data_IF_361650887573
#
_entry.id   IF_361650887573
#
_cell.length_a   1.000
_cell.length_b   1.000
_cell.length_c   1.000
_cell.angle_alpha   90.00
_cell.angle_beta   90.00
_cell.angle_gamma   90.00
#
_symmetry.space_group_name_H-M   'P 1'
#
loop_
_entity.id
_entity.type
_entity.pdbx_description
1 polymer ?
#
# COMPACT_ATOMS: atom_id res chain seq x y z
N UNK A 1 11.12 21.40 106.55
CA UNK A 1 10.08 20.40 106.45
C UNK A 1 10.17 20.06 104.92
N UNK A 2 11.00 18.99 104.76
CA UNK A 2 10.68 18.23 103.64
C UNK A 2 11.43 18.34 102.39
N UNK A 3 12.11 18.07 101.68
CA UNK A 3 13.12 17.80 100.09
C UNK A 3 12.13 16.39 99.67
N UNK A 4 12.00 16.65 98.18
CA UNK A 4 13.46 16.72 97.52
C UNK A 4 13.23 17.21 96.07
N UNK A 5 14.42 16.86 95.16
CA UNK A 5 14.85 17.33 93.86
C UNK A 5 13.96 16.57 92.36
N UNK A 6 13.83 16.90 91.20
CA UNK A 6 14.74 16.93 90.30
C UNK A 6 14.42 17.67 89.20
N UNK A 7 14.42 17.52 88.02
CA UNK A 7 15.87 18.60 87.25
C UNK A 7 14.72 19.11 85.67
N UNK A 8 15.63 20.00 85.14
CA UNK A 8 15.83 20.90 83.56
C UNK A 8 14.92 20.50 82.60
N UNK A 9 14.77 21.56 82.02
CA UNK A 9 15.62 21.93 80.93
C UNK A 9 14.38 21.50 79.92
N UNK A 10 13.96 22.34 79.02
CA UNK A 10 14.18 22.52 77.29
C UNK A 10 14.16 23.42 76.91
N UNK A 11 15.65 23.70 76.06
CA UNK A 11 15.89 24.59 75.02
C UNK A 11 14.51 24.49 74.26
N UNK A 12 14.18 26.01 73.66
CA UNK A 12 13.99 26.45 72.23
C UNK A 12 15.01 26.89 71.26
N UNK A 13 15.24 25.92 70.19
CA UNK A 13 15.47 26.42 68.67
C UNK A 13 16.20 25.04 68.58
N UNK A 14 16.25 25.19 66.85
CA UNK A 14 15.02 25.97 65.84
C UNK A 14 15.18 25.46 64.86
N UNK A 15 14.20 25.97 63.77
CA UNK A 15 14.29 25.60 62.26
C UNK A 15 14.73 25.27 61.10
N UNK A 16 15.86 23.70 61.68
CA UNK A 16 16.55 23.88 60.91
C UNK A 16 16.04 22.02 60.47
N UNK A 17 14.70 21.75 60.86
CA UNK A 17 13.59 20.47 60.25
C UNK A 17 13.36 20.16 58.61
N UNK A 18 12.88 21.63 58.58
CA UNK A 18 11.97 21.54 57.69
C UNK A 18 12.42 21.84 55.92
N UNK A 19 13.72 22.12 56.22
CA UNK A 19 14.36 22.51 54.85
C UNK A 19 14.97 21.38 54.29
N UNK A 20 15.46 20.06 55.33
CA UNK A 20 16.12 18.59 54.57
C UNK A 20 15.22 17.88 54.71
N UNK A 21 13.59 18.10 54.79
CA UNK A 21 12.79 16.96 54.38
C UNK A 21 12.38 17.84 53.09
N UNK A 22 12.04 19.14 52.54
CA UNK A 22 11.51 19.68 51.32
C UNK A 22 12.70 19.30 50.15
N UNK A 23 14.45 19.05 50.70
CA UNK A 23 15.31 19.03 49.55
C UNK A 23 15.03 17.18 48.74
N UNK A 24 14.96 16.46 50.10
CA UNK A 24 14.75 14.60 50.04
C UNK A 24 13.82 14.51 49.22
N UNK A 25 12.42 14.94 49.51
CA UNK A 25 11.50 14.86 48.85
C UNK A 25 11.47 15.39 47.26
N UNK A 26 11.59 16.46 47.26
CA UNK A 26 12.43 16.97 45.71
C UNK A 26 13.08 15.82 44.93
N UNK A 27 14.29 15.38 45.25
CA UNK A 27 15.26 14.74 44.66
C UNK A 27 14.12 13.29 44.37
N UNK A 28 13.68 12.73 45.28
CA UNK A 28 12.92 11.25 45.46
C UNK A 28 11.56 11.80 43.63
N UNK A 29 11.34 13.11 43.78
CA UNK A 29 10.19 13.52 43.13
C UNK A 29 11.46 13.27 41.57
N UNK A 30 12.30 13.76 41.21
CA UNK A 30 12.97 14.21 40.02
C UNK A 30 13.57 12.95 39.36
N UNK A 31 14.13 11.57 40.60
CA UNK A 31 14.36 10.46 40.23
C UNK A 31 13.42 9.73 39.73
N UNK A 32 11.91 9.82 39.81
CA UNK A 32 11.14 8.88 39.20
C UNK A 32 10.39 9.55 38.50
N UNK A 33 10.61 10.57 37.84
CA UNK A 33 10.51 11.89 36.00
C UNK A 33 11.61 11.17 35.15
N UNK A 34 12.12 10.82 35.14
CA UNK A 34 13.16 11.28 34.29
C UNK A 34 13.84 9.98 34.11
N UNK A 35 12.94 9.27 33.53
CA UNK A 35 12.95 7.84 32.66
C UNK A 35 11.83 7.20 31.89
N UNK A 36 11.05 8.79 31.76
CA UNK A 36 9.93 8.08 30.32
C UNK A 36 10.56 9.11 29.04
N UNK A 37 11.67 8.31 28.25
CA UNK A 37 12.03 8.81 27.22
C UNK A 37 10.49 8.84 26.10
N UNK A 38 10.44 9.87 25.33
CA UNK A 38 8.86 10.37 24.90
C UNK A 38 8.16 9.39 24.47
N UNK A 39 7.22 8.93 25.15
CA UNK A 39 6.31 8.21 24.36
C UNK A 39 5.68 8.87 23.64
N UNK A 40 5.89 8.04 22.22
CA UNK A 40 5.88 8.30 21.02
C UNK A 40 4.40 7.38 20.97
N UNK A 41 3.39 8.14 21.09
CA UNK A 41 2.19 7.74 21.17
C UNK A 41 1.94 7.02 19.78
N UNK A 42 1.57 5.55 20.62
CA UNK A 42 1.15 4.81 19.01
C UNK A 42 0.18 5.44 17.51
N UNK A 43 0.54 5.43 16.39
CA UNK A 43 -0.34 6.03 15.70
C UNK A 43 -1.94 5.04 15.59
N UNK A 44 -2.20 5.79 14.66
CA UNK A 44 -3.61 4.84 14.11
C UNK A 44 -3.22 3.44 14.47
N UNK A 45 -2.20 3.20 13.52
CA UNK A 45 -1.22 1.86 12.69
C UNK A 45 -1.39 0.99 14.19
N UNK A 46 -0.84 1.58 15.18
CA UNK A 46 -0.16 0.79 16.71
C UNK A 46 0.92 0.87 16.37
N UNK A 47 1.77 0.11 17.44
CA UNK A 47 3.58 -0.15 17.78
C UNK A 47 4.13 -0.45 16.36
N UNK A 48 3.84 -0.97 15.33
CA UNK A 48 4.52 -1.48 14.32
C UNK A 48 4.29 -0.69 13.04
N UNK A 49 3.70 0.39 13.10
CA UNK A 49 3.08 1.36 12.41
C UNK A 49 4.74 2.05 11.84
N UNK A 50 4.58 2.33 10.44
CA UNK A 50 5.78 3.71 10.10
C UNK A 50 4.63 4.72 9.58
N UNK A 51 5.82 5.76 9.60
CA UNK A 51 5.37 7.08 9.97
C UNK A 51 5.13 7.49 8.88
N UNK A 52 3.90 8.45 7.94
CA UNK A 52 4.25 8.95 6.86
C UNK A 52 5.19 10.08 7.00
N UNK A 53 5.67 9.39 5.46
CA UNK A 53 7.05 10.74 5.39
C UNK A 53 6.42 11.55 4.44
N UNK A 54 7.38 12.64 3.72
CA UNK A 54 7.20 13.22 2.68
C UNK A 54 7.39 12.68 1.12
N UNK A 55 7.88 11.28 1.26
CA UNK A 55 8.45 9.98 0.19
C UNK A 55 6.99 10.31 -0.80
N UNK A 56 7.56 10.19 -2.03
CA UNK A 56 6.06 10.52 -2.90
C UNK A 56 5.12 8.91 -2.88
N UNK A 57 3.79 8.68 -2.58
CA UNK A 57 3.34 7.78 -2.11
C UNK A 57 3.76 7.00 -1.35
N UNK A 58 4.34 7.76 0.14
CA UNK A 58 5.12 6.83 1.34
C UNK A 58 3.94 5.65 1.45
N UNK A 59 5.01 4.69 2.08
CA UNK A 59 4.23 3.56 3.25
C UNK A 59 4.20 3.98 4.05
N UNK A 60 4.35 4.94 4.70
CA UNK A 60 3.46 4.75 6.37
C UNK A 60 1.88 4.76 5.99
N UNK A 61 1.91 4.44 7.59
CA UNK A 61 0.57 3.58 7.69
C UNK A 61 -0.04 4.27 9.09
N UNK A 62 0.18 4.99 9.74
CA UNK A 62 -0.29 5.92 10.64
C UNK A 62 -1.29 6.89 10.37
N UNK A 63 -1.13 7.20 9.34
CA UNK A 63 -1.84 8.67 8.96
C UNK A 63 -2.22 8.53 7.51
N UNK A 64 -3.60 8.72 7.30
CA UNK A 64 -3.79 8.87 5.40
C UNK A 64 -4.06 9.86 4.96
N UNK A 65 -3.46 9.55 3.67
CA UNK A 65 -3.00 11.01 3.09
C UNK A 65 -5.09 11.80 2.33
N UNK A 66 -4.92 13.04 2.97
CA UNK A 66 -6.38 13.50 2.61
C UNK A 66 -6.60 13.67 1.25
N UNK A 67 -5.06 14.34 0.59
CA UNK A 67 -5.08 14.80 -1.35
C UNK A 67 -5.64 13.27 -1.79
N UNK A 68 -5.83 12.22 -1.30
CA UNK A 68 -6.13 10.80 -2.14
C UNK A 68 -7.90 10.52 -1.54
N UNK A 69 -8.56 10.15 -2.48
CA UNK A 69 -9.69 9.53 -1.52
C UNK A 69 -9.55 8.18 -1.16
N UNK A 70 -10.09 7.75 -0.13
CA UNK A 70 -9.86 6.31 0.62
C UNK A 70 -10.73 5.65 -0.27
N UNK A 71 -10.27 4.10 -0.18
CA UNK A 71 -11.06 3.26 -0.86
C UNK A 71 -11.68 2.44 0.38
N UNK A 72 -13.00 2.98 0.83
CA UNK A 72 -13.39 2.02 1.93
C UNK A 72 -15.09 2.29 1.69
N UNK A 73 -15.59 2.98 0.71
CA UNK A 73 -16.52 2.63 0.05
C UNK A 73 -16.91 2.94 -1.17
N UNK A 74 -17.76 2.86 -2.09
CA UNK A 74 -18.72 2.91 -3.34
C UNK A 74 -17.72 3.96 -3.97
N UNK A 75 -17.15 3.71 -4.71
CA UNK A 75 -16.54 5.16 -5.54
C UNK A 75 -17.05 5.12 -6.97
N UNK A 76 -17.90 6.13 -7.53
CA UNK A 76 -18.74 6.24 -8.95
C UNK A 76 -17.32 6.60 -10.07
N UNK A 77 -16.98 5.88 -11.12
CA UNK A 77 -16.44 6.65 -11.75
C UNK A 77 -16.89 6.68 -13.04
N UNK A 78 -15.93 7.45 -14.10
CA UNK A 78 -17.07 7.88 -16.02
C UNK A 78 -16.00 7.27 -16.83
N UNK A 79 -16.07 6.78 -17.30
CA UNK A 79 -15.03 6.06 -18.74
C UNK A 79 -15.49 6.42 -20.01
N UNK A 80 -14.47 7.93 -20.16
CA UNK A 80 -14.87 8.65 -21.41
C UNK A 80 -13.98 8.07 -22.28
N UNK A 81 -14.80 7.66 -23.55
CA UNK A 81 -13.66 7.59 -24.85
C UNK A 81 -13.46 8.65 -25.66
N UNK A 82 -12.29 9.48 -26.00
CA UNK A 82 -11.31 9.88 -26.46
C UNK A 82 -10.99 9.51 -27.92
N UNK A 83 -11.61 9.83 -29.17
CA UNK A 83 -11.31 10.27 -30.40
C UNK A 83 -10.79 11.52 -30.79
N UNK A 84 -9.86 11.50 -32.17
CA UNK A 84 -9.26 12.69 -32.65
C UNK A 84 -9.72 12.63 -34.43
N UNK A 85 -9.36 13.99 -34.67
CA UNK A 85 -9.90 14.02 -36.10
C UNK A 85 -8.98 13.53 -37.04
N UNK A 86 -7.59 13.13 -36.73
CA UNK A 86 -6.60 12.16 -37.52
C UNK A 86 -7.03 11.15 -37.60
N UNK A 87 -7.43 10.40 -36.97
CA UNK A 87 -7.78 8.98 -36.36
C UNK A 87 -9.38 8.76 -37.26
N UNK A 88 -9.90 7.65 -37.33
CA UNK A 88 -11.05 7.01 -37.00
C UNK A 88 -10.91 5.64 -36.44
N UNK A 89 -11.88 5.85 -34.97
CA UNK A 89 -11.61 4.48 -34.43
C UNK A 89 -12.21 3.85 -35.03
N UNK A 90 -11.60 1.80 -34.71
CA UNK A 90 -11.96 1.04 -35.46
C UNK A 90 -12.82 -0.13 -34.31
N UNK A 91 -13.00 0.25 -32.92
CA UNK A 91 -13.88 -0.07 -32.03
C UNK A 91 -14.61 0.24 -31.72
N UNK A 92 -15.85 0.01 -30.64
CA UNK A 92 -16.39 0.87 -30.20
C UNK A 92 -16.03 1.15 -28.29
N UNK A 93 -16.87 1.82 -27.59
CA UNK A 93 -16.58 2.36 -26.50
C UNK A 93 -17.01 0.86 -25.52
N UNK A 94 -17.88 0.21 -26.55
CA UNK A 94 -18.85 -1.13 -25.20
C UNK A 94 -17.78 -2.12 -25.82
N UNK A 95 -16.70 -2.15 -26.80
CA UNK A 95 -15.63 -3.27 -26.67
C UNK A 95 -14.43 -2.88 -25.75
N UNK A 96 -13.97 -1.60 -26.02
CA UNK A 96 -12.80 -1.26 -24.75
C UNK A 96 -13.45 -1.35 -23.71
N UNK A 97 -14.58 -1.08 -22.97
CA UNK A 97 -14.90 -0.84 -21.44
C UNK A 97 -14.85 -2.35 -21.54
N UNK A 98 -15.43 -3.31 -22.38
CA UNK A 98 -15.54 -4.70 -22.39
C UNK A 98 -13.92 -5.07 -21.59
N UNK A 99 -13.01 -4.68 -21.56
CA UNK A 99 -11.40 -5.00 -21.90
C UNK A 99 -11.35 -5.25 -20.37
N UNK A 100 -11.94 -3.90 -19.08
CA UNK A 100 -12.06 -3.72 -18.37
C UNK A 100 -12.71 -4.22 -17.31
N UNK A 101 -14.08 -4.40 -17.44
CA UNK A 101 -15.46 -4.29 -16.90
C UNK A 101 -16.02 -6.09 -17.30
N UNK A 102 -16.24 -6.87 -16.23
CA UNK A 102 -15.91 -6.38 -15.09
C UNK A 102 -14.77 -6.81 -14.26
N UNK A 103 -13.32 -6.83 -14.54
CA UNK A 103 -12.43 -7.76 -14.22
C UNK A 103 -11.60 -6.30 -13.12
N UNK A 104 -11.83 -5.21 -13.29
CA UNK A 104 -11.40 -3.94 -12.24
C UNK A 104 -11.94 -4.43 -11.38
N UNK A 105 -13.42 -3.57 -11.49
CA UNK A 105 -14.34 -4.00 -10.10
C UNK A 105 -13.92 -5.37 -9.27
N UNK A 106 -14.20 -6.74 -10.11
CA UNK A 106 -13.96 -7.61 -9.22
C UNK A 106 -12.58 -7.72 -8.81
N UNK A 107 -11.79 -7.37 -9.20
CA UNK A 107 -10.10 -7.29 -8.72
C UNK A 107 -10.40 -6.73 -7.70
N UNK A 108 -10.96 -5.24 -7.16
CA UNK A 108 -11.18 -4.49 -5.96
C UNK A 108 -11.65 -5.15 -5.13
N UNK A 109 -12.52 -5.62 -5.64
CA UNK A 109 -13.97 -6.42 -4.53
C UNK A 109 -13.43 -7.83 -4.07
N UNK A 110 -12.59 -8.41 -4.63
CA UNK A 110 -11.69 -9.42 -4.06
C UNK A 110 -10.56 -8.89 -2.75
N UNK A 111 -9.91 -7.93 -3.15
CA UNK A 111 -8.56 -7.63 -2.64
C UNK A 111 -9.24 -6.97 -1.41
N UNK A 112 -10.01 -6.27 -1.48
CA UNK A 112 -10.51 -4.96 -0.30
C UNK A 112 -11.85 -5.75 0.59
N UNK A 113 -11.93 -7.61 0.40
CA UNK A 113 -13.04 -8.56 1.03
C UNK A 113 -14.72 -7.55 1.16
N UNK A 114 -14.49 -6.94 0.03
CA UNK A 114 -16.28 -6.28 -0.06
C UNK A 114 -15.98 -4.69 0.53
N UNK A 115 -15.07 -4.44 0.93
CA UNK A 115 -15.08 -3.03 1.76
C UNK A 115 -15.41 -1.95 0.89
N UNK A 116 -14.43 -2.32 -0.02
CA UNK A 116 -14.38 -1.38 -1.48
C UNK A 116 -15.13 -1.66 -2.55
N UNK A 117 -15.99 -0.85 -3.25
CA UNK A 117 -16.38 -1.06 -4.37
C UNK A 117 -16.44 -0.13 -5.91
N UNK A 118 -16.16 -0.65 -6.91
CA UNK A 118 -16.10 0.44 -8.07
C UNK A 118 -17.10 0.65 -8.86
N UNK A 119 -17.64 1.05 -9.35
CA UNK A 119 -18.92 1.29 -9.96
C UNK A 119 -18.48 2.64 -11.32
N UNK A 120 -17.65 1.59 -11.98
CA UNK A 120 -17.57 2.16 -13.69
C UNK A 120 -18.97 2.61 -14.78
N UNK A 121 -19.02 3.78 -15.41
CA UNK A 121 -20.18 3.66 -15.72
C UNK A 121 -19.40 4.66 -17.08
N UNK A 122 -19.36 3.47 -18.59
CA UNK A 122 -18.67 3.49 -19.48
C UNK A 122 -19.90 4.37 -20.51
N UNK A 123 -19.61 5.62 -20.85
CA UNK A 123 -19.85 6.44 -22.29
C UNK A 123 -20.60 5.86 -23.01
N UNK A 124 -21.01 5.75 -24.11
CA UNK A 124 -21.65 4.70 -24.96
C UNK A 124 -21.17 5.28 -26.02
N UNK A 125 -20.35 6.68 -26.32
CA UNK A 125 -20.01 7.48 -27.49
C UNK A 125 -18.70 7.78 -27.43
N UNK A 126 -17.75 8.15 -28.53
CA UNK A 126 -16.70 8.88 -28.69
C UNK A 126 -17.00 10.56 -28.73
N UNK A 127 -16.05 10.82 -27.69
CA UNK A 127 -15.69 12.18 -27.42
C UNK A 127 -14.80 12.85 -28.53
N UNK A 128 -14.87 13.43 -29.10
CA UNK A 128 -13.99 13.91 -30.37
C UNK A 128 -13.36 14.96 -29.74
N UNK A 129 -11.99 14.78 -29.70
CA UNK A 129 -11.15 15.86 -29.22
C UNK A 129 -10.97 16.95 -30.08
N UNK A 130 -10.41 18.29 -29.73
CA UNK A 130 -10.50 19.54 -30.80
C UNK A 130 -8.73 19.11 -31.65
N UNK A 131 -7.89 18.83 -31.00
CA UNK A 131 -6.41 18.59 -31.69
C UNK A 131 -6.51 17.64 -32.35
N UNK A 132 -5.74 16.99 -33.51
CA UNK A 132 -5.38 15.62 -33.70
C UNK A 132 -4.02 14.80 -32.62
N UNK A 133 -4.45 13.47 -32.80
CA UNK A 133 -3.30 12.97 -31.75
C UNK A 133 -2.11 13.50 -31.68
N UNK A 134 -1.41 13.18 -32.49
CA UNK A 134 -0.19 13.55 -32.97
C UNK A 134 0.05 15.34 -31.91
N UNK A 135 -0.70 16.03 -31.97
CA UNK A 135 -0.35 17.47 -31.50
C UNK A 135 0.08 17.22 -30.02
N UNK A 136 -0.95 16.25 -29.22
CA UNK A 136 -0.58 16.21 -27.79
C UNK A 136 0.60 15.62 -27.67
N UNK A 137 1.49 14.86 -28.41
CA UNK A 137 2.57 13.64 -28.41
C UNK A 137 2.40 13.33 -27.33
N UNK A 138 1.32 12.15 -27.01
CA UNK A 138 1.33 11.12 -25.82
C UNK A 138 2.67 10.11 -26.20
N UNK A 139 3.23 10.19 -25.22
CA UNK A 139 4.63 9.19 -25.31
C UNK A 139 4.83 9.27 -23.61
N UNK A 140 5.80 8.61 -23.25
CA UNK A 140 6.16 7.90 -22.59
C UNK A 140 7.61 8.95 -21.58
N UNK A 141 7.41 9.38 -20.56
CA UNK A 141 7.89 10.63 -19.60
C UNK A 141 6.99 11.81 -20.59
N UNK A 142 5.83 11.96 -20.60
CA UNK A 142 5.42 12.90 -21.20
C UNK A 142 5.28 14.37 -20.94
N UNK A 143 5.51 15.41 -21.68
CA UNK A 143 5.97 16.63 -21.19
C UNK A 143 4.98 17.36 -20.75
N UNK A 144 5.04 18.11 -19.67
CA UNK A 144 3.78 18.52 -18.43
C UNK A 144 3.00 19.26 -19.21
N UNK A 145 3.14 20.30 -20.22
CA UNK A 145 2.75 20.93 -20.96
C UNK A 145 1.60 20.43 -21.42
N UNK A 146 2.28 19.41 -22.61
CA UNK A 146 1.20 18.77 -23.67
C UNK A 146 0.28 17.98 -23.21
N UNK A 147 1.02 17.68 -21.70
CA UNK A 147 -0.26 16.54 -20.91
C UNK A 147 -1.11 17.24 -20.82
N UNK A 148 -0.71 18.67 -19.86
CA UNK A 148 -1.63 19.45 -19.44
C UNK A 148 -2.67 19.87 -20.45
N UNK A 149 -2.80 20.13 -21.85
CA UNK A 149 -3.38 20.48 -22.54
C UNK A 149 -4.01 19.68 -22.98
N UNK A 150 -3.74 18.26 -23.38
CA UNK A 150 -4.58 16.97 -23.32
C UNK A 150 -5.65 17.12 -22.45
N UNK A 151 -5.03 17.05 -21.02
CA UNK A 151 -6.55 16.75 -20.30
C UNK A 151 -7.47 17.85 -20.55
N UNK A 152 -6.85 19.39 -20.73
CA UNK A 152 -7.69 20.62 -20.78
C UNK A 152 -9.04 20.35 -21.71
N UNK A 153 -8.74 19.81 -22.57
CA UNK A 153 -9.10 19.49 -23.93
C UNK A 153 -10.28 18.29 -24.01
N UNK A 154 -9.50 17.21 -23.44
CA UNK A 154 -10.40 16.18 -22.73
C UNK A 154 -11.32 16.81 -22.28
N UNK A 155 -11.23 17.34 -20.72
CA UNK A 155 -12.83 17.48 -19.98
C UNK A 155 -13.56 18.70 -20.42
N UNK A 156 -12.74 19.79 -21.88
CA UNK A 156 -13.89 20.51 -21.77
C UNK A 156 -14.59 19.95 -23.42
N UNK A 157 -14.02 19.18 -23.82
CA UNK A 157 -15.05 18.37 -24.78
C UNK A 157 -15.98 17.33 -24.28
N UNK A 158 -15.82 16.60 -22.96
CA UNK A 158 -16.71 15.85 -22.28
C UNK A 158 -17.53 16.78 -21.88
N UNK A 159 -17.72 17.50 -20.71
CA UNK A 159 -18.33 18.04 -20.23
C UNK A 159 -19.53 18.63 -20.49
N UNK A 160 -19.75 18.95 -22.13
CA UNK A 160 -21.23 19.20 -22.48
C UNK A 160 -22.42 17.61 -22.50
N UNK A 161 -21.60 16.11 -22.15
CA UNK A 161 -21.71 15.50 -22.49
C UNK A 161 -21.88 14.50 -20.84
N UNK A 162 -21.68 15.14 -19.91
CA UNK A 162 -20.86 14.65 -18.67
C UNK A 162 -20.96 15.55 -17.23
N UNK A 163 -21.57 15.22 -16.85
CA UNK A 163 -21.85 15.52 -15.55
C UNK A 163 -20.81 15.22 -13.85
N UNK A 164 -19.62 16.24 -14.61
CA UNK A 164 -18.61 15.42 -13.89
C UNK A 164 -18.79 15.31 -12.17
N UNK A 165 -19.59 16.14 -11.61
CA UNK A 165 -20.15 16.15 -10.40
C UNK A 165 -20.96 15.20 -9.54
N UNK A 166 -20.97 14.26 -10.53
CA UNK A 166 -21.52 13.10 -10.14
C UNK A 166 -20.81 11.69 -9.80
N UNK A 167 -18.96 11.71 -10.37
CA UNK A 167 -18.34 10.83 -10.31
C UNK A 167 -16.85 11.30 -9.10
N UNK A 168 -16.53 10.49 -8.77
CA UNK A 168 -15.31 10.28 -7.85
C UNK A 168 -14.51 10.10 -8.35
N UNK A 169 -14.12 9.58 -9.70
CA UNK A 169 -12.82 9.18 -10.82
C UNK A 169 -13.12 9.90 -12.62
N UNK A 170 -12.33 9.65 -12.99
CA UNK A 170 -13.01 9.74 -14.64
C UNK A 170 -11.51 9.05 -15.03
N UNK A 171 -11.63 8.16 -15.85
CA UNK A 171 -11.00 7.34 -16.88
C UNK A 171 -11.35 7.99 -18.26
N UNK A 172 -10.10 8.32 -18.98
CA UNK A 172 -10.23 8.91 -20.36
C UNK A 172 -9.47 7.66 -21.08
N UNK A 173 -10.30 7.36 -21.91
CA UNK A 173 -9.34 6.01 -22.43
C UNK A 173 -9.42 6.52 -24.14
N UNK A 174 -8.37 6.98 -24.67
CA UNK A 174 -8.23 7.63 -26.01
C UNK A 174 -8.26 5.99 -26.89
N UNK A 175 -8.59 6.19 -28.08
CA UNK A 175 -8.44 5.62 -29.34
C UNK A 175 -7.14 4.93 -29.62
N UNK A 176 -7.07 3.31 -29.33
CA UNK A 176 -6.03 2.74 -29.27
C UNK A 176 -5.11 2.70 -30.67
N UNK A 177 -6.02 3.14 -31.96
CA UNK A 177 -5.81 2.98 -33.21
C UNK A 177 -5.39 4.76 -33.84
N UNK A 178 -5.10 5.63 -33.15
CA UNK A 178 -5.00 7.07 -33.12
C UNK A 178 -3.29 6.96 -33.23
N UNK A 179 -2.52 7.33 -34.24
CA UNK A 179 -1.21 7.77 -34.75
C UNK A 179 -0.20 8.02 -33.39
N UNK A 180 -1.12 9.23 -32.88
CA UNK A 180 -0.30 9.95 -31.86
C UNK A 180 -0.59 9.59 -30.26
N UNK A 181 -1.60 8.23 -30.37
CA UNK A 181 -1.37 7.42 -29.15
C UNK A 181 -0.12 6.31 -28.78
N UNK A 182 0.66 6.49 -28.16
CA UNK A 182 1.60 5.71 -27.16
C UNK A 182 1.11 4.59 -26.14
N UNK A 183 0.81 3.25 -26.38
CA UNK A 183 0.53 2.51 -25.45
C UNK A 183 1.20 2.39 -24.04
N UNK A 184 2.54 2.85 -23.96
CA UNK A 184 3.55 3.09 -22.64
C UNK A 184 3.50 4.11 -22.26
N UNK A 185 2.25 4.74 -22.53
CA UNK A 185 2.04 6.27 -22.27
C UNK A 185 1.03 6.30 -20.61
N UNK A 186 0.30 5.27 -20.92
CA UNK A 186 -1.04 5.04 -19.14
C UNK A 186 -0.70 5.55 -18.42
N UNK A 187 -1.15 6.47 -17.23
CA UNK A 187 -0.95 6.85 -16.28
C UNK A 187 -1.66 7.53 -15.46
N UNK A 188 -1.55 7.35 -14.34
CA UNK A 188 -2.60 8.11 -13.40
C UNK A 188 -1.36 10.15 -13.09
N UNK A 189 -2.93 10.82 -13.74
CA UNK A 189 -2.04 12.12 -13.42
C UNK A 189 -2.90 12.89 -11.88
N UNK A 190 -1.67 13.32 -11.28
CA UNK A 190 -1.76 14.19 -10.17
C UNK A 190 -1.69 15.47 -10.35
N UNK A 191 -2.82 16.52 -10.60
CA UNK A 191 -2.89 17.55 -10.84
C UNK A 191 -2.32 18.59 -9.79
N UNK A 192 -1.23 19.91 -9.64
CA UNK A 192 -0.55 20.47 -8.40
C UNK A 192 -1.76 21.78 -8.63
N UNK A 193 -2.54 22.21 -9.36
CA UNK A 193 -4.07 22.65 -9.74
C UNK A 193 -4.57 21.91 -10.14
N UNK A 194 -5.54 21.74 -9.13
CA UNK A 194 -7.28 20.70 -10.33
C UNK A 194 -7.75 21.34 -11.12
N UNK A 195 -8.21 20.76 -12.35
CA UNK A 195 -8.79 20.92 -13.08
C UNK A 195 -10.33 21.48 -12.68
N UNK A 196 -11.46 22.48 -13.10
CA UNK A 196 -12.37 22.85 -12.99
C UNK A 196 -13.26 22.56 -13.68
N UNK A 197 -14.52 21.33 -13.60
CA UNK A 197 -15.60 21.27 -14.38
C UNK A 197 -16.64 20.59 -13.74
N UNK A 198 -17.48 21.50 -14.12
CA UNK A 198 -19.20 21.40 -13.23
C UNK A 198 -19.36 21.46 -11.84
N UNK A 199 -18.65 23.10 -11.49
CA UNK A 199 -18.10 23.29 -10.29
C UNK A 199 -17.76 22.23 -8.95
N UNK A 200 -16.77 21.13 -9.81
CA UNK A 200 -15.78 20.45 -8.98
C UNK A 200 -14.48 20.32 -9.30
N UNK A 201 -13.69 20.06 -8.26
CA UNK A 201 -12.32 20.23 -8.87
C UNK A 201 -11.75 18.72 -9.15
N UNK A 202 -11.53 18.49 -10.07
CA UNK A 202 -11.03 17.10 -10.68
C UNK A 202 -9.51 17.62 -10.10
N UNK A 203 -9.29 16.50 -9.24
CA UNK A 203 -7.64 16.36 -9.07
C UNK A 203 -7.08 14.91 -8.93
N UNK A 204 -7.88 14.01 -9.63
CA UNK A 204 -7.27 13.06 -10.45
C UNK A 204 -7.69 12.71 -11.75
N UNK A 205 -7.38 12.47 -12.44
CA UNK A 205 -7.71 11.75 -13.77
C UNK A 205 -7.06 10.45 -14.07
N UNK A 206 -7.30 9.65 -14.55
CA UNK A 206 -6.43 8.42 -15.29
C UNK A 206 -6.50 8.37 -16.97
N UNK A 207 -5.54 8.43 -17.60
CA UNK A 207 -5.64 8.48 -18.79
C UNK A 207 -4.54 6.97 -19.03
N UNK A 208 -5.53 6.17 -20.19
CA UNK A 208 -5.85 5.16 -20.63
C UNK A 208 -5.46 5.01 -22.07
N UNK A 209 -4.21 4.62 -22.23
CA UNK A 209 -3.41 4.47 -23.56
C UNK A 209 -3.67 3.43 -24.46
N UNK A 210 -3.82 2.21 -23.82
CA UNK A 210 -3.53 0.79 -24.04
C UNK A 210 -4.01 0.45 -25.03
N UNK A 211 -3.63 -0.50 -25.80
CA UNK A 211 -4.00 -1.38 -26.93
C UNK A 211 -5.35 -2.45 -27.07
N UNK A 212 -5.72 -2.36 -27.56
CA UNK A 212 -7.35 -3.48 -27.06
C UNK A 212 -6.62 -4.62 -28.28
N UNK A 213 -6.71 -5.65 -27.67
CA UNK A 213 -6.69 -6.32 -25.94
C UNK A 213 -5.46 -5.27 -24.89
N UNK A 214 -5.93 -5.03 -24.26
CA UNK A 214 -4.61 -4.50 -23.40
C UNK A 214 -4.15 -5.40 -22.29
N UNK A 215 -3.32 -4.40 -21.79
CA UNK A 215 -2.21 -5.65 -20.59
C UNK A 215 -3.54 -5.82 -19.37
N UNK A 216 -2.84 -7.15 -18.85
CA UNK A 216 -3.79 -7.76 -17.83
C UNK A 216 -3.71 -6.46 -16.36
N UNK A 217 -4.92 -6.45 -16.05
CA UNK A 217 -5.06 -5.71 -14.90
C UNK A 217 -4.43 -4.18 -14.87
N UNK A 218 -3.75 -3.53 -15.98
CA UNK A 218 -3.41 -2.27 -16.10
C UNK A 218 -4.51 -1.38 -15.66
N UNK A 219 -5.29 -1.17 -15.96
CA UNK A 219 -6.76 -0.38 -15.19
C UNK A 219 -6.88 -0.55 -13.54
N UNK A 220 -6.57 -1.70 -13.25
CA UNK A 220 -6.68 -1.61 -11.83
C UNK A 220 -5.11 -1.33 -10.87
N UNK A 221 -3.94 -1.64 -11.88
CA UNK A 221 -2.66 -0.88 -11.67
C UNK A 221 -2.58 0.90 -10.80
N UNK A 222 -3.29 0.85 -12.48
CA UNK A 222 -3.62 2.69 -12.19
C UNK A 222 -4.55 3.31 -11.11
N UNK A 223 -6.07 2.45 -11.20
CA UNK A 223 -6.80 2.90 -10.28
C UNK A 223 -5.88 2.74 -8.36
N UNK A 224 -5.16 1.89 -8.66
CA UNK A 224 -4.54 2.01 -7.30
C UNK A 224 -3.51 3.19 -6.85
N UNK A 225 -2.91 3.41 -7.91
CA UNK A 225 -1.91 4.94 -7.49
C UNK A 225 -3.16 6.05 -7.24
N UNK A 226 -4.82 6.41 -7.08
CA UNK A 226 -5.66 6.91 -6.88
C UNK A 226 -5.46 7.01 -5.43
N UNK A 227 -5.44 5.79 -4.80
CA UNK A 227 -5.22 5.52 -3.57
C UNK A 227 -4.15 5.24 -2.95
N UNK A 228 -3.59 6.24 -3.18
CA UNK A 228 -1.75 6.85 -2.57
C UNK A 228 -1.44 5.42 -2.70
N UNK A 229 -1.20 4.64 -3.60
CA UNK A 229 0.03 3.04 -3.71
C UNK A 229 0.94 3.73 -4.70
N UNK A 230 2.06 3.24 -3.99
CA UNK A 230 3.16 3.58 -4.64
C UNK A 230 3.62 2.41 -6.22
N UNK A 231 4.39 2.62 -7.41
CA UNK A 231 4.66 1.91 -8.05
C UNK A 231 5.85 1.17 -7.02
N UNK A 232 6.24 -0.27 -7.20
CA UNK A 232 6.71 -0.92 -6.51
C UNK A 232 8.00 -1.65 -7.01
N UNK A 233 8.16 -1.06 -8.70
CA UNK A 233 9.70 -1.63 -9.60
C UNK A 233 10.71 -0.57 -8.61
N UNK A 234 11.94 -1.53 -9.14
CA UNK A 234 13.03 -0.62 -9.12
C UNK A 234 13.37 0.19 -10.37
N UNK A 235 13.18 1.14 -10.98
CA UNK A 235 13.91 2.28 -12.05
C UNK A 235 14.99 1.82 -12.12
N UNK A 236 16.26 1.31 -12.50
CA UNK A 236 17.76 1.35 -12.64
C UNK A 236 17.81 3.08 -13.74
N UNK A 237 19.15 3.42 -12.89
CA UNK A 237 19.20 4.53 -12.87
C UNK A 237 20.25 4.78 -13.91
N UNK A 238 20.53 3.77 -14.88
CA UNK A 238 21.33 3.82 -15.82
C UNK A 238 20.82 2.79 -17.08
N UNK A 239 20.31 3.53 -18.34
CA UNK A 239 19.48 3.24 -19.28
C UNK A 239 20.66 2.18 -20.34
N UNK A 240 21.34 0.85 -19.92
CA UNK A 240 21.38 -0.17 -21.20
C UNK A 240 19.91 -0.48 -20.90
N UNK A 241 19.41 -1.06 -22.17
CA UNK A 241 18.95 -1.71 -22.61
C UNK A 241 17.91 -3.42 -22.01
N UNK A 242 18.44 -3.46 -20.82
CA UNK A 242 18.15 -4.69 -20.17
C UNK A 242 17.60 -4.58 -18.83
N UNK A 243 17.53 -3.22 -18.65
CA UNK A 243 16.74 -3.03 -17.21
C UNK A 243 15.89 -4.20 -16.81
N UNK A 244 16.06 -4.66 -15.54
CA UNK A 244 15.04 -5.34 -15.07
C UNK A 244 13.93 -3.99 -13.71
N UNK A 245 13.15 -4.09 -14.25
CA UNK A 245 12.09 -3.38 -13.51
C UNK A 245 11.24 -4.13 -12.17
N UNK A 246 11.54 -5.65 -12.66
CA UNK A 246 9.83 -6.21 -11.78
C UNK A 246 11.19 -6.89 -10.42
N UNK A 247 11.96 -6.80 -10.39
CA UNK A 247 13.18 -7.70 -9.78
C UNK A 247 12.90 -7.57 -7.96
N UNK A 248 12.30 -6.52 -7.63
CA UNK A 248 12.21 -6.13 -6.31
C UNK A 248 10.94 -7.08 -5.58
N UNK A 249 9.52 -7.47 -6.43
CA UNK A 249 8.37 -7.94 -5.99
C UNK A 249 8.15 -8.89 -6.89
N UNK A 250 8.72 -8.72 -7.83
CA UNK A 250 8.34 -10.21 -8.99
C UNK A 250 6.44 -10.19 -9.26
N UNK A 251 5.81 -11.30 -8.95
CA UNK A 251 4.61 -11.48 -9.13
C UNK A 251 3.70 -11.47 -8.26
N UNK A 252 4.05 -10.71 -6.95
CA UNK A 252 3.39 -10.93 -5.36
C UNK A 252 2.78 -9.53 -5.36
N UNK A 253 2.48 -8.51 -6.12
CA UNK A 253 1.47 -7.19 -6.26
C UNK A 253 1.46 -6.64 -7.62
N UNK A 254 0.35 -6.20 -7.45
CA UNK A 254 -0.20 -5.41 -8.99
C UNK A 254 0.86 -4.36 -9.30
N UNK A 255 1.32 -3.45 -7.81
CA UNK A 255 1.98 -2.10 -7.89
C UNK A 255 2.93 -2.60 -8.56
N UNK A 256 3.82 -3.97 -8.18
CA UNK A 256 4.79 -4.40 -8.68
C UNK A 256 4.95 -4.58 -10.48
N UNK A 257 3.68 -5.44 -10.79
CA UNK A 257 3.57 -5.76 -11.75
C UNK A 257 2.17 -5.72 -12.41
N UNK A 258 1.87 -5.51 -13.62
CA UNK A 258 0.58 -5.84 -13.80
C UNK A 258 0.32 -7.25 -14.78
N UNK A 259 1.38 -7.66 -15.12
CA UNK A 259 1.27 -9.06 -15.54
C UNK A 259 1.21 -10.53 -14.41
N UNK A 260 1.64 -9.91 -13.31
CA UNK A 260 1.97 -10.60 -11.94
C UNK A 260 1.43 -11.98 -11.81
N UNK A 261 1.69 -13.63 -11.75
CA UNK A 261 0.42 -13.92 -11.20
C UNK A 261 0.27 -14.22 -9.79
N UNK A 262 0.70 -13.38 -9.24
CA UNK A 262 -0.09 -13.34 -7.67
C UNK A 262 -0.07 -11.74 -7.19
N UNK A 263 -1.20 -11.00 -8.04
CA UNK A 263 -1.27 -9.43 -7.90
C UNK A 263 -1.95 -9.06 -6.38
N UNK A 264 -2.56 -9.78 -6.17
CA UNK A 264 -2.99 -9.43 -4.79
C UNK A 264 -2.39 -8.90 -4.03
N UNK A 265 -2.81 -7.00 -3.25
CA UNK A 265 -1.99 -6.62 -3.26
C UNK A 265 -2.00 -6.67 -1.30
N UNK A 266 -0.38 -6.54 -1.21
CA UNK A 266 0.53 -6.93 0.30
C UNK A 266 -0.59 -6.54 1.70
N UNK A 267 -0.38 -7.45 2.30
CA UNK A 267 -1.31 -7.12 3.60
C UNK A 267 -0.58 -5.74 3.83
N UNK A 268 0.17 -5.38 3.73
CA UNK A 268 0.93 -4.07 3.75
C UNK A 268 -0.09 -3.29 3.26
N UNK A 269 -0.02 -2.99 1.92
CA UNK A 269 -0.97 -2.31 1.52
C UNK A 269 -2.64 -2.40 1.83
N UNK A 270 -2.98 -3.54 1.73
CA UNK A 270 -4.60 -3.64 2.60
C UNK A 270 -4.28 -3.48 3.86
N UNK A 271 -3.47 -2.85 4.97
CA UNK A 271 -3.63 -2.55 6.12
C UNK A 271 -3.89 -0.67 5.94
N UNK A 272 -2.76 -0.28 5.04
CA UNK A 272 -2.42 1.03 4.35
C UNK A 272 -3.88 1.58 3.96
N UNK A 273 -4.85 1.06 3.46
CA UNK A 273 -5.85 1.47 2.18
C UNK A 273 -7.26 0.97 3.59
N UNK A 274 -6.75 0.27 4.69
CA UNK A 274 -7.75 -0.07 5.83
C UNK A 274 -8.56 -1.16 5.10
N UNK A 275 -8.42 -2.09 4.72
CA UNK A 275 -8.87 -3.20 4.17
C UNK A 275 -8.90 -4.47 5.17
N UNK A 276 -7.51 -3.84 5.58
CA UNK A 276 -6.74 -5.05 7.31
C UNK A 276 -7.31 -3.74 8.22
N UNK A 277 -8.00 -4.35 9.23
CA UNK A 277 -7.91 -3.67 10.42
C UNK A 277 -6.50 -4.09 11.29
N UNK A 278 -6.51 -3.04 12.26
CA UNK A 278 -5.38 -3.71 13.41
C UNK A 278 -5.55 -4.86 14.45
N UNK A 279 -6.64 -5.58 14.39
CA UNK A 279 -7.45 -6.84 14.99
C UNK A 279 -6.58 -7.54 13.86
N UNK A 280 -6.17 -7.64 12.64
CA UNK A 280 -5.52 -8.40 11.79
C UNK A 280 -4.26 -8.24 11.57
N UNK A 281 -3.19 -7.31 11.92
CA UNK A 281 -2.16 -7.22 11.99
C UNK A 281 -1.12 -7.18 13.55
N UNK A 282 -0.64 -8.37 13.38
CA UNK A 282 0.13 -9.12 14.68
C UNK A 282 1.47 -8.20 14.80
N UNK A 283 1.64 -6.73 16.08
CA UNK A 283 2.54 -6.33 15.43
C UNK A 283 3.44 -6.80 16.91
N UNK A 284 5.18 -7.43 16.01
CA UNK A 284 5.85 -8.37 16.83
C UNK A 284 7.26 -7.44 17.42
N UNK A 285 6.88 -7.13 18.96
CA UNK A 285 8.33 -5.89 19.32
C UNK A 285 9.13 -6.64 20.22
N UNK A 286 8.87 -8.27 20.65
CA UNK A 286 9.85 -8.46 21.69
C UNK A 286 10.36 -9.63 21.42
N UNK A 287 11.75 -9.11 21.89
CA UNK A 287 12.85 -10.31 21.97
C UNK A 287 12.60 -11.77 22.34
N UNK A 288 12.57 -12.64 21.46
CA UNK A 288 12.75 -14.37 21.86
C UNK A 288 11.81 -14.60 20.64
N UNK A 289 11.24 -15.91 20.52
CA UNK A 289 10.85 -16.72 20.20
C UNK A 289 9.09 -16.60 19.98
N UNK A 290 8.29 -15.65 19.13
CA UNK A 290 6.73 -16.13 19.28
C UNK A 290 6.10 -17.01 17.93
N UNK A 291 5.24 -17.10 18.35
CA UNK A 291 3.65 -17.94 17.50
C UNK A 291 2.88 -17.23 16.88
N UNK A 292 2.68 -17.42 15.41
CA UNK A 292 1.57 -16.81 14.83
C UNK A 292 0.64 -17.52 14.09
N UNK A 293 -0.53 -17.36 13.75
CA UNK A 293 -1.03 -18.49 12.88
C UNK A 293 -1.73 -17.07 11.94
N UNK A 294 -1.16 -17.40 10.48
CA UNK A 294 -1.79 -15.95 9.13
C UNK A 294 -2.31 -16.92 8.73
N UNK A 295 -3.52 -16.44 8.40
CA UNK A 295 -4.56 -16.64 7.46
C UNK A 295 -3.96 -16.27 5.89
N UNK A 296 -4.21 -17.10 4.79
CA UNK A 296 -3.98 -16.30 3.53
C UNK A 296 -4.39 -15.09 3.20
N UNK A 297 -3.97 -14.44 2.52
CA UNK A 297 -4.45 -13.05 2.34
C UNK A 297 -5.72 -13.08 1.20
N UNK A 298 -5.98 -14.09 0.45
CA UNK A 298 -6.96 -14.28 -0.52
C UNK A 298 -8.17 -14.87 0.28
N UNK A 299 -7.69 -15.66 1.39
CA UNK A 299 -8.98 -16.34 2.27
C UNK A 299 -9.92 -15.05 2.64
N UNK A 300 -11.48 -15.61 2.92
CA UNK A 300 -12.18 -15.21 3.06
C UNK A 300 -12.71 -14.22 4.50
N UNK A 301 -12.85 -12.80 4.57
CA UNK A 301 -13.12 -12.69 5.98
C UNK A 301 -14.43 -13.75 6.39
N UNK A 302 -14.50 -13.93 8.17
CA UNK A 302 -15.42 -14.88 8.55
C UNK A 302 -16.72 -14.31 9.07
N UNK A 303 -17.51 -15.11 7.80
CA UNK A 303 -18.76 -14.96 8.03
C UNK A 303 -19.58 -15.47 9.06
N UNK A 304 -20.37 -14.86 9.83
CA UNK A 304 -21.51 -15.54 10.83
C UNK A 304 -20.59 -15.98 12.29
N UNK A 305 -19.87 -15.21 12.42
CA UNK A 305 -19.05 -15.46 13.82
C UNK A 305 -19.96 -13.88 14.32
N UNK A 306 -20.30 -13.63 15.86
CA UNK A 306 -20.49 -12.59 16.10
C UNK A 306 -19.32 -11.67 16.41
N UNK A 307 -19.30 -10.42 15.61
CA UNK A 307 -18.29 -9.70 16.06
C UNK A 307 -17.01 -9.52 14.38
N UNK A 308 -16.15 -8.63 14.39
CA UNK A 308 -15.31 -8.40 13.35
C UNK A 308 -14.34 -9.80 13.22
N UNK A 309 -14.08 -10.38 12.08
CA UNK A 309 -12.77 -11.06 12.28
C UNK A 309 -11.59 -10.21 12.32
N UNK A 310 -10.92 -11.29 13.41
CA UNK A 310 -9.75 -10.82 14.01
C UNK A 310 -9.02 -12.11 13.79
N UNK A 311 -9.03 -12.40 12.67
CA UNK A 311 -7.87 -13.68 12.82
C UNK A 311 -6.58 -13.00 11.69
N UNK A 312 -5.29 -13.06 12.07
CA UNK A 312 -4.13 -12.71 12.18
C UNK A 312 -3.92 -13.01 10.39
N UNK A 313 -3.66 -11.98 9.54
CA UNK A 313 -3.38 -12.16 8.29
C UNK A 313 -1.83 -11.43 7.98
N UNK A 314 -1.39 -10.44 8.76
CA UNK A 314 0.00 -9.63 8.40
C UNK A 314 0.25 -10.00 9.41
N UNK A 315 1.90 -10.17 9.78
CA UNK A 315 2.65 -10.61 11.09
C UNK A 315 3.66 -9.32 10.91
N UNK A 316 4.10 -7.73 11.70
CA UNK A 316 4.57 -6.83 11.63
C UNK A 316 5.91 -7.09 12.36
N UNK A 317 7.13 -7.17 11.91
CA UNK A 317 8.58 -6.89 12.63
C UNK A 317 8.88 -5.72 12.53
N UNK A 318 8.68 -4.35 13.56
CA UNK A 318 9.64 -2.71 13.03
C UNK A 318 11.11 -3.26 13.33
N UNK A 319 11.55 -3.03 12.15
CA UNK A 319 13.22 -2.87 12.68
C UNK A 319 13.81 -1.68 12.51
N UNK A 320 13.08 -0.55 12.20
CA UNK A 320 14.09 0.75 12.09
C UNK A 320 12.79 1.54 12.21
N UNK A 321 13.42 3.04 12.35
CA UNK A 321 12.53 3.95 12.45
C UNK A 321 11.76 4.23 11.44
N UNK A 322 12.26 3.68 10.02
CA UNK A 322 11.70 3.80 8.57
C UNK A 322 11.91 2.48 8.03
N UNK A 323 11.94 1.32 8.53
CA UNK A 323 11.63 0.32 8.19
C UNK A 323 11.50 -0.86 8.75
N UNK A 324 10.64 -2.09 8.09
CA UNK A 324 9.50 -3.01 9.04
C UNK A 324 10.12 -4.10 7.81
N UNK A 325 9.64 -5.54 8.54
CA UNK A 325 9.42 -6.60 7.81
C UNK A 325 8.01 -6.70 8.14
N UNK A 326 7.36 -7.43 6.97
CA UNK A 326 5.93 -7.87 6.87
C UNK A 326 6.15 -9.36 6.63
N UNK A 327 5.35 -10.09 6.73
CA UNK A 327 5.12 -11.88 6.94
C UNK A 327 3.64 -11.85 6.87
N UNK A 328 3.54 -12.32 5.62
CA UNK A 328 2.08 -12.32 5.60
C UNK A 328 2.10 -14.41 4.90
N UNK A 329 1.04 -14.87 4.36
CA UNK A 329 0.36 -16.06 4.03
C UNK A 329 -0.15 -15.67 2.62
N UNK A 330 0.14 -16.16 1.40
CA UNK A 330 -0.07 -16.40 -0.34
C UNK A 330 -0.68 -17.66 -0.51
N UNK A 331 -1.54 -17.49 -1.25
CA UNK A 331 -2.63 -19.02 -1.77
C UNK A 331 -3.32 -18.72 -3.10
N UNK A 332 -3.20 -20.16 -4.07
CA UNK A 332 -3.61 -19.77 -5.21
C UNK A 332 -5.50 -19.48 -5.11
N UNK A 333 -5.76 -18.45 -4.79
CA UNK A 333 -7.10 -18.51 -5.14
C UNK A 333 -7.31 -16.63 -4.67
N UNK A 334 -8.49 -16.03 -5.38
CA UNK A 334 -8.66 -14.70 -5.53
C UNK A 334 -8.67 -13.99 -6.64
N UNK A 335 -7.65 -12.99 -6.08
CA UNK A 335 -6.30 -12.15 -7.28
C UNK A 335 -5.39 -13.06 -7.35
N UNK A 336 -4.72 -13.92 -6.53
CA UNK A 336 -3.69 -15.03 -6.32
C UNK A 336 -3.91 -16.36 -7.27
N UNK A 337 -5.20 -16.58 -8.08
CA UNK A 337 -5.66 -17.62 -8.60
C UNK A 337 -4.33 -18.24 -9.47
N UNK A 338 -3.50 -16.86 -10.20
CA UNK A 338 -2.75 -17.88 -10.75
C UNK A 338 -1.16 -18.10 -10.74
N UNK A 339 -0.85 -17.79 -9.38
CA UNK A 339 0.00 -18.48 -8.67
C UNK A 339 0.48 -20.08 -8.83
N UNK A 340 1.55 -20.14 -8.68
CA UNK A 340 2.34 -21.28 -8.85
C UNK A 340 2.62 -22.13 -7.70
N UNK A 341 2.79 -21.17 -6.37
CA UNK A 341 3.47 -21.51 -4.94
C UNK A 341 2.87 -21.32 -4.46
N UNK A 342 2.62 -21.83 -2.67
CA UNK A 342 1.80 -21.38 -1.97
C UNK A 342 2.89 -21.06 -0.40
N UNK A 343 2.91 -20.21 0.33
CA UNK A 343 3.62 -20.15 1.55
C UNK A 343 3.64 -19.19 1.98
N UNK A 344 4.39 -18.77 3.14
CA UNK A 344 4.73 -17.57 3.96
C UNK A 344 5.78 -16.44 3.06
N UNK A 345 5.25 -15.40 3.12
CA UNK A 345 6.20 -14.38 1.85
C UNK A 345 6.64 -13.79 3.02
N UNK A 346 7.67 -13.07 3.05
CA UNK A 346 8.12 -12.30 3.80
C UNK A 346 8.73 -10.96 2.88
N UNK A 347 8.65 -9.78 3.09
CA UNK A 347 9.30 -8.91 2.53
C UNK A 347 9.75 -7.86 3.45
N UNK A 348 10.42 -6.77 2.71
CA UNK A 348 10.74 -5.78 3.76
C UNK A 348 10.21 -4.38 3.14
N UNK A 349 9.75 -3.49 3.99
CA UNK A 349 8.87 -2.45 3.36
C UNK A 349 9.66 -0.85 4.19
N UNK A 350 9.92 0.04 3.61
CA UNK A 350 10.90 1.37 3.62
C UNK A 350 9.38 2.07 3.49
N UNK A 351 9.18 3.23 4.97
CA UNK A 351 8.75 4.69 4.20
C UNK A 351 8.91 5.45 3.41
N UNK A 352 11.02 5.83 3.88
CA UNK A 352 11.38 6.79 3.17
C UNK A 352 11.89 6.78 1.56
N UNK A 353 11.23 5.59 0.91
CA UNK A 353 11.20 5.29 -0.32
C UNK A 353 10.35 6.01 -1.29
N UNK A 354 10.23 6.80 -2.39
CA UNK A 354 9.42 6.92 -3.00
C UNK A 354 8.92 6.19 -4.63
N UNK A 355 7.54 6.33 -4.43
CA UNK A 355 7.32 5.42 -5.92
C UNK A 355 8.27 5.25 -6.70
N UNK A 356 8.75 3.90 -7.19
CA UNK A 356 9.55 3.80 -8.29
C UNK A 356 10.84 3.81 -7.82
N UNK A 357 11.50 4.10 -6.67
CA UNK A 357 12.68 3.72 -6.05
C UNK A 357 12.81 2.43 -5.12
N UNK A 358 11.91 1.21 -5.30
CA UNK A 358 11.53 -0.02 -4.50
C UNK A 358 11.30 0.37 -3.55
N UNK A 359 10.17 0.78 -2.52
CA UNK A 359 9.75 1.13 -1.16
C UNK A 359 9.72 -0.22 -0.58
N UNK A 360 9.27 -1.07 -1.28
CA UNK A 360 9.37 -2.67 -1.40
C UNK A 360 9.69 -3.74 -1.53
N UNK A 361 10.48 -4.64 -1.05
CA UNK A 361 11.40 -5.87 -1.46
C UNK A 361 10.80 -6.72 -1.07
N UNK A 362 10.23 -8.26 -1.62
CA UNK A 362 10.12 -9.35 -1.29
C UNK A 362 11.79 -9.83 -1.47
N UNK A 363 11.86 -11.04 0.28
CA UNK A 363 12.71 -11.51 0.24
C UNK A 363 12.86 -13.04 -0.09
N UNK A 364 13.65 -13.47 -0.40
CA UNK A 364 13.58 -14.45 -1.73
C UNK A 364 14.12 -15.66 -0.48
N UNK A 365 13.06 -16.61 -0.34
CA UNK A 365 13.31 -17.67 0.53
C UNK A 365 13.86 -18.74 0.13
N UNK A 366 14.13 -19.16 -1.53
CA UNK A 366 15.04 -19.95 -2.39
C UNK A 366 15.67 -19.29 -2.91
N UNK A 367 16.82 -18.67 -2.09
CA UNK A 367 17.77 -18.13 -3.86
C UNK A 367 18.67 -18.88 -4.40
N UNK A 368 18.58 -20.49 -3.85
CA UNK A 368 19.35 -21.14 -4.52
C UNK A 368 18.35 -21.95 -6.13
N UNK A 369 16.84 -21.64 -6.20
CA UNK A 369 16.27 -22.36 -6.52
C UNK A 369 14.81 -20.84 -7.43
N UNK A 370 14.48 -21.27 -8.72
CA UNK A 370 13.34 -20.41 -9.53
C UNK A 370 11.91 -21.09 -9.61
N UNK A 371 10.90 -20.71 -9.91
CA UNK A 371 9.93 -21.11 -10.14
C UNK A 371 9.35 -20.37 -11.48
N UNK A 372 8.07 -21.27 -12.15
CA UNK A 372 7.36 -21.03 -13.22
C UNK A 372 8.20 -19.91 -14.75
N UNK A 373 8.99 -20.25 -14.86
CA UNK A 373 9.44 -19.69 -15.92
C UNK A 373 9.11 -18.95 -17.09
N UNK A 374 8.21 -19.81 -17.25
CA UNK A 374 6.94 -19.42 -18.75
C UNK A 374 5.92 -18.48 -18.36
N UNK A 375 5.67 -18.34 -17.07
CA UNK A 375 4.49 -17.38 -16.44
C UNK A 375 5.00 -16.37 -15.96
N UNK A 376 5.70 -16.45 -14.92
CA UNK A 376 6.29 -15.78 -14.29
C UNK A 376 6.69 -14.55 -14.43
N UNK A 377 6.45 -13.13 -14.48
CA UNK A 377 7.38 -11.83 -14.49
C UNK A 377 9.03 -11.61 -14.18
N UNK A 378 8.93 -12.90 -13.25
CA UNK A 378 10.62 -12.83 -12.19
C UNK A 378 10.33 -14.31 -11.66
N UNK A 379 11.12 -15.24 -12.54
CA UNK A 379 11.18 -16.31 -12.17
C UNK A 379 12.16 -16.75 -10.88
N UNK A 380 12.77 -15.82 -10.25
CA UNK A 380 13.79 -15.97 -8.85
C UNK A 380 12.85 -15.57 -7.70
N UNK A 381 11.59 -15.54 -8.33
CA UNK A 381 10.81 -15.00 -6.54
C UNK A 381 9.51 -15.81 -6.72
N UNK A 382 9.19 -16.50 -7.77
CA UNK A 382 8.01 -17.42 -7.99
C UNK A 382 8.01 -17.89 -7.29
N UNK A 383 9.14 -18.74 -5.71
CA UNK A 383 8.89 -19.47 -5.25
C UNK A 383 9.80 -18.96 -4.22
N UNK A 384 9.54 -17.55 -4.10
CA UNK A 384 10.12 -16.88 -2.85
C UNK A 384 9.08 -16.93 -1.29
N UNK A 385 8.35 -17.60 -1.01
CA UNK A 385 7.33 -18.01 -0.07
C UNK A 385 7.95 -19.11 0.61
N UNK A 386 8.08 -19.23 1.79
CA UNK A 386 8.35 -20.41 2.42
C UNK A 386 7.46 -21.22 2.76
N UNK A 387 7.49 -22.49 2.46
CA UNK A 387 6.86 -24.17 2.66
C UNK A 387 7.27 -24.20 4.28
N UNK A 388 6.15 -25.76 4.85
CA UNK A 388 6.53 -25.76 5.63
C UNK A 388 7.58 -26.70 6.44
N UNK A 389 8.42 -26.18 7.03
CA UNK A 389 9.79 -26.55 7.86
C UNK A 389 10.99 -25.67 7.38
N UNK A 390 10.60 -24.67 6.17
CA UNK A 390 11.67 -24.05 5.39
C UNK A 390 11.70 -22.54 7.05
N UNK A 391 12.63 -22.10 7.03
CA UNK A 391 13.60 -21.05 8.04
C UNK A 391 14.35 -20.20 7.20
N UNK A 392 14.05 -18.85 7.15
CA UNK A 392 14.70 -17.52 6.93
C UNK A 392 15.38 -17.17 8.53
N UNK A 393 16.63 -16.57 7.84
CA UNK A 393 17.53 -15.58 8.49
C UNK A 393 17.51 -14.57 7.53
N UNK A 394 16.80 -12.94 8.43
CA UNK A 394 16.94 -11.87 7.86
C UNK A 394 18.30 -11.44 9.15
N UNK A 395 19.59 -11.50 8.63
CA UNK A 395 20.94 -11.10 8.79
C UNK A 395 20.93 -9.74 9.75
N UNK A 396 20.50 -8.85 8.61
CA UNK A 396 20.66 -7.55 8.82
C UNK A 396 19.60 -6.95 9.88
N UNK A 397 18.45 -7.57 9.94
CA UNK A 397 17.17 -7.39 10.89
C UNK A 397 17.49 -8.07 12.25
N UNK A 398 18.57 -9.19 11.71
CA UNK A 398 18.41 -9.67 13.42
C UNK A 398 16.92 -10.89 13.82
N UNK A 399 16.27 -10.81 12.87
CA UNK A 399 14.80 -11.59 12.57
C UNK A 399 15.06 -13.05 12.06
N UNK A 400 14.63 -14.43 12.51
CA UNK A 400 14.34 -15.61 11.95
C UNK A 400 12.84 -15.75 12.01
N UNK A 401 12.71 -16.74 10.47
CA UNK A 401 11.41 -16.66 10.07
C UNK A 401 11.30 -18.56 10.32
N UNK A 402 10.58 -19.16 10.77
CA UNK A 402 10.59 -20.63 10.94
C UNK A 402 8.73 -21.04 10.68
N UNK A 403 8.68 -21.37 9.45
CA UNK A 403 7.22 -22.01 9.18
C UNK A 403 6.66 -23.27 9.79
N UNK A 404 6.48 -23.17 10.74
CA UNK A 404 6.01 -24.68 11.33
C UNK A 404 5.26 -25.86 11.29
N UNK A 405 4.51 -25.53 10.37
CA UNK A 405 3.18 -26.25 10.04
C UNK A 405 1.71 -25.27 9.15
N UNK A 406 0.56 -26.20 9.04
CA UNK A 406 -0.52 -25.35 8.43
C UNK A 406 -1.37 -25.76 9.57
N UNK A 407 -2.25 -25.16 10.35
CA UNK A 407 -3.17 -25.08 11.06
C UNK A 407 -4.47 -26.02 10.36
N UNK A 408 -5.24 -26.53 11.31
CA UNK A 408 -6.71 -27.26 11.29
C UNK A 408 -7.19 -26.51 9.94
N UNK A 409 -7.62 -25.18 9.78
CA UNK A 409 -8.43 -24.12 9.50
C UNK A 409 -7.92 -23.59 8.31
N UNK A 410 -6.88 -23.62 8.01
CA UNK A 410 -5.80 -23.63 6.45
C UNK A 410 -4.81 -22.39 6.94
N UNK A 411 -4.80 -22.28 7.71
CA UNK A 411 -3.83 -21.10 8.50
C UNK A 411 -2.54 -21.56 8.33
N UNK A 412 -1.28 -20.61 8.22
CA UNK A 412 -0.19 -21.13 8.38
C UNK A 412 1.00 -20.69 10.12
N UNK A 413 1.65 -21.63 10.71
CA UNK A 413 1.98 -21.50 11.76
C UNK A 413 3.76 -21.16 11.61
N UNK A 414 3.95 -19.49 11.68
CA UNK A 414 4.95 -18.88 11.99
C UNK A 414 5.76 -18.78 13.42
N UNK A 415 6.96 -19.39 13.44
CA UNK A 415 7.39 -18.92 14.62
C UNK A 415 8.62 -17.13 14.42
N UNK A 416 8.43 -16.68 14.64
CA UNK A 416 9.35 -15.52 14.43
C UNK A 416 10.43 -15.14 15.74
N UNK A 417 11.57 -15.26 15.42
CA UNK A 417 12.63 -14.88 16.19
C UNK A 417 13.24 -14.13 16.42
N UNK A 418 13.22 -12.99 16.88
CA UNK A 418 13.65 -11.91 17.04
C UNK A 418 15.11 -11.49 18.24
N UNK A 419 16.18 -11.18 17.88
CA UNK A 419 17.08 -10.98 18.96
C UNK A 419 17.35 -10.03 19.29
N UNK A 420 18.25 -9.86 20.74
CA UNK A 420 18.34 -8.45 20.64
C UNK A 420 19.57 -7.89 20.03
N UNK A 421 19.78 -6.51 19.43
CA UNK A 421 20.75 -5.90 18.54
C UNK A 421 21.46 -5.42 19.11
#
# INVERSE_FOLDING_TARGET
>A
MVRPQVPEGVHRQPRLRRTGALLTSLSALIATTVVAGPAVAAGPGGPCDLERTDAHHSEGVDSWNSRYPRPARRLDAAMVFLSFPDARPRVTPAQLAADHIPATPNFFKRASYGKFGLRVHPLRRWITMPQRSTAYAIQRDWNAQRRAAYLSDAIAAADPHLDFARYDLVYLVADPDAPGVDADATKVVNFEKPLRADGVELRRLVTVFEHHPPDRNVLAHETGHVFDLPDLYHRPKDTDGNAEWDTYVGDWDLMGSQFGMAPDPFGWHKWKLGWLGARQVACDRATGPRRYTLRPLAAPMARGRSGPDTRTRLVVVRTGPTTALAIEARGGSGNDAGTCTEGVLVYRVRNDKASGDGPVQVLDGHPATSACWNESVYPELADAPLGVGDTMSVKDDAVRITVAGRAADGGWTVRVNRRAR
#
